data_IF_436253729292
#
_entry.id   IF_436253729292
#
_cell.length_a   1.000
_cell.length_b   1.000
_cell.length_c   1.000
_cell.angle_alpha   90.00
_cell.angle_beta   90.00
_cell.angle_gamma   90.00
#
_symmetry.space_group_name_H-M   'P 1'
#
loop_
_entity.id
_entity.type
_entity.pdbx_description
1 polymer ?
#
# COMPACT_ATOMS: atom_id res chain seq x y z
N UNK A 1 -20.75 35.53 21.93
CA UNK A 1 -20.19 33.94 21.04
C UNK A 1 -18.52 33.57 21.71
N UNK A 2 -18.01 32.95 21.76
CA UNK A 2 -16.52 32.64 22.70
C UNK A 2 -15.50 33.01 21.16
N UNK A 3 -14.72 33.55 21.20
CA UNK A 3 -13.96 34.20 20.37
C UNK A 3 -12.64 32.70 20.22
N UNK A 4 -12.84 31.50 19.45
CA UNK A 4 -11.93 30.55 19.34
C UNK A 4 -10.55 30.92 18.38
N UNK A 5 -9.97 30.47 19.68
CA UNK A 5 -8.16 30.83 19.01
C UNK A 5 -7.99 29.69 17.78
N UNK A 6 -7.28 30.99 16.60
CA UNK A 6 -6.52 30.08 15.63
C UNK A 6 -5.47 28.63 15.80
N UNK A 7 -5.54 27.48 14.91
CA UNK A 7 -4.62 26.36 15.28
C UNK A 7 -3.75 26.14 13.75
N UNK A 8 -2.76 26.02 14.20
CA UNK A 8 -1.25 25.78 12.81
C UNK A 8 -1.52 24.62 12.56
N UNK A 9 -2.37 24.00 11.51
CA UNK A 9 -2.84 22.79 10.74
C UNK A 9 -2.49 22.51 9.59
N UNK A 10 -1.88 23.98 8.86
CA UNK A 10 -1.63 23.49 7.29
C UNK A 10 -0.52 22.95 7.22
N UNK A 11 -0.12 21.75 6.56
CA UNK A 11 -0.13 20.53 6.51
C UNK A 11 1.13 20.82 5.45
N UNK A 12 1.02 21.92 4.56
CA UNK A 12 2.16 22.65 3.46
C UNK A 12 2.97 23.08 4.07
N UNK A 13 3.02 23.53 5.80
CA UNK A 13 4.01 24.51 6.21
C UNK A 13 4.62 23.42 7.09
N UNK A 14 4.23 22.03 7.34
CA UNK A 14 5.24 21.03 8.13
C UNK A 14 6.28 20.14 7.20
N UNK A 15 7.27 19.94 7.76
CA UNK A 15 8.14 19.18 7.09
C UNK A 15 8.40 18.28 7.68
N UNK A 16 7.67 16.94 6.85
CA UNK A 16 7.86 15.39 7.42
C UNK A 16 8.98 14.28 7.12
N UNK A 17 9.45 14.19 8.84
CA UNK A 17 10.39 13.11 8.16
C UNK A 17 10.06 11.98 7.66
N UNK A 18 10.83 11.11 7.20
CA UNK A 18 10.51 9.15 6.14
C UNK A 18 10.00 8.72 7.32
N UNK A 19 9.68 8.64 8.21
CA UNK A 19 8.87 7.45 9.34
C UNK A 19 7.73 8.47 9.23
N UNK A 20 7.41 9.33 9.47
CA UNK A 20 5.68 9.89 9.16
C UNK A 20 5.38 9.75 7.60
N UNK A 21 6.13 9.68 6.52
CA UNK A 21 5.30 9.60 5.54
C UNK A 21 5.56 7.51 5.01
N UNK A 22 6.36 6.91 5.70
CA UNK A 22 6.04 5.84 5.96
C UNK A 22 4.89 4.93 6.69
N UNK A 23 4.66 5.75 7.59
CA UNK A 23 3.26 5.38 8.71
C UNK A 23 1.97 6.06 7.90
N UNK A 24 1.83 7.26 7.26
CA UNK A 24 0.54 7.29 6.70
C UNK A 24 0.65 6.71 5.46
N UNK A 25 1.49 6.11 5.04
CA UNK A 25 1.57 4.99 3.74
C UNK A 25 1.00 4.08 4.21
N UNK A 26 1.37 2.79 5.25
CA UNK A 26 0.56 2.06 5.85
C UNK A 26 -0.48 1.97 5.97
N UNK A 27 -1.34 3.09 6.57
CA UNK A 27 -2.82 3.55 7.10
C UNK A 27 -3.42 3.38 5.64
N UNK A 28 -2.78 3.98 4.79
CA UNK A 28 -3.45 4.32 3.44
C UNK A 28 -3.56 3.06 2.38
N UNK A 29 -2.68 1.83 2.84
CA UNK A 29 -2.50 0.92 1.88
C UNK A 29 -3.18 -0.19 2.28
N UNK A 30 -3.53 0.17 4.20
CA UNK A 30 -4.13 -0.80 4.73
C UNK A 30 -5.91 -0.26 4.57
N UNK A 31 -6.48 0.79 4.12
CA UNK A 31 -7.88 1.18 3.71
C UNK A 31 -8.22 0.84 2.12
N UNK A 32 -7.24 0.92 1.06
CA UNK A 32 -6.55 0.67 -0.41
C UNK A 32 -7.15 -0.57 -0.37
N UNK A 33 -6.61 -1.71 0.65
CA UNK A 33 -6.44 -3.25 0.59
C UNK A 33 -8.30 -3.35 1.14
N UNK A 34 -9.22 -2.72 2.00
CA UNK A 34 -10.43 -2.78 2.51
C UNK A 34 -10.77 -2.82 0.82
N UNK A 35 -10.69 -2.11 0.05
CA UNK A 35 -11.67 -1.95 -0.92
C UNK A 35 -11.71 -3.04 -2.54
N UNK A 36 -9.75 -3.62 -2.40
CA UNK A 36 -9.66 -4.37 -3.09
C UNK A 36 -9.97 -5.51 -2.89
N UNK A 37 -10.47 -5.92 -1.30
CA UNK A 37 -11.46 -7.04 -1.98
C UNK A 37 -12.03 -7.34 -2.27
N UNK A 38 -12.98 -5.89 -2.62
CA UNK A 38 -14.23 -6.45 -3.32
C UNK A 38 -13.97 -6.88 -5.22
N UNK A 39 -12.41 -6.56 -5.22
CA UNK A 39 -12.23 -6.96 -6.36
C UNK A 39 -11.56 -8.72 -6.95
N UNK A 40 -10.69 -8.45 -5.38
CA UNK A 40 -10.23 -10.18 -5.11
C UNK A 40 -11.22 -11.09 -5.01
N UNK A 41 -11.86 -11.08 -3.77
CA UNK A 41 -13.11 -11.73 -3.77
C UNK A 41 -14.01 -11.87 -5.09
N UNK A 42 -14.24 -11.02 -5.69
CA UNK A 42 -15.14 -11.17 -7.32
C UNK A 42 -14.48 -12.05 -8.16
N UNK A 43 -13.19 -11.80 -8.54
CA UNK A 43 -12.03 -12.26 -9.56
C UNK A 43 -12.26 -13.48 -9.18
N UNK A 44 -11.61 -14.27 -7.73
CA UNK A 44 -11.50 -15.44 -7.48
C UNK A 44 -12.69 -16.51 -7.20
N UNK A 45 -14.17 -15.87 -6.79
CA UNK A 45 -15.09 -16.58 -6.62
C UNK A 45 -15.69 -16.97 -8.39
N UNK A 46 -15.39 -16.29 -9.02
CA UNK A 46 -15.55 -16.17 -10.80
C UNK A 46 -14.35 -16.96 -10.98
N UNK A 47 -13.45 -16.85 -11.04
CA UNK A 47 -12.45 -17.97 -11.95
C UNK A 47 -12.61 -19.38 -11.64
N UNK A 48 -12.93 -19.60 -10.18
CA UNK A 48 -13.48 -21.15 -9.93
C UNK A 48 -14.60 -21.55 -10.51
N UNK A 49 -15.34 -21.03 -10.57
CA UNK A 49 -16.54 -21.47 -10.71
C UNK A 49 -17.06 -22.40 -11.58
N UNK A 50 -16.12 -22.13 -12.66
CA UNK A 50 -16.34 -22.74 -14.47
C UNK A 50 -14.94 -21.94 -15.58
N UNK A 51 -14.91 -22.50 -16.48
CA UNK A 51 -14.32 -22.29 -17.56
C UNK A 51 -14.33 -21.73 -17.75
N UNK A 52 -15.66 -20.71 -18.38
CA UNK A 52 -16.18 -19.77 -18.61
C UNK A 52 -15.98 -18.55 -17.70
N UNK A 53 -15.91 -18.89 -16.74
CA UNK A 53 -15.95 -18.15 -15.31
C UNK A 53 -14.32 -17.28 -15.55
N UNK A 54 -13.25 -18.84 -15.84
CA UNK A 54 -12.43 -18.37 -15.50
C UNK A 54 -12.15 -17.54 -16.75
N UNK A 55 -12.01 -17.88 -18.34
CA UNK A 55 -11.57 -16.87 -19.03
C UNK A 55 -12.31 -15.21 -19.06
N UNK A 56 -13.87 -15.14 -18.26
CA UNK A 56 -14.28 -13.89 -17.77
C UNK A 56 -13.01 -12.80 -17.33
N UNK A 57 -12.77 -13.35 -16.18
CA UNK A 57 -11.50 -12.81 -15.43
C UNK A 57 -10.66 -12.69 -15.93
N UNK A 58 -10.32 -13.64 -16.58
CA UNK A 58 -8.75 -13.57 -17.44
C UNK A 58 -8.91 -12.26 -18.63
N UNK A 59 -9.73 -12.07 -19.61
CA UNK A 59 -9.90 -11.05 -20.18
C UNK A 59 -10.05 -9.67 -19.41
N UNK A 60 -10.91 -9.82 -18.36
CA UNK A 60 -10.88 -8.58 -17.40
C UNK A 60 -9.72 -8.01 -16.85
N UNK A 61 -8.79 -9.05 -16.47
CA UNK A 61 -7.10 -8.87 -15.71
C UNK A 61 -6.12 -8.60 -17.09
N UNK A 62 -6.66 -8.98 -18.31
CA UNK A 62 -5.87 -8.48 -19.24
C UNK A 62 -5.84 -7.20 -20.21
N UNK A 63 -7.33 -6.24 -19.64
CA UNK A 63 -7.67 -5.25 -19.98
C UNK A 63 -6.87 -4.28 -19.38
N UNK A 64 -6.69 -2.79 -19.54
CA UNK A 64 -6.04 -1.83 -19.26
C UNK A 64 -6.47 -1.69 -18.27
N UNK A 65 -7.55 -1.83 -17.67
CA UNK A 65 -8.12 -1.34 -16.35
C UNK A 65 -7.52 -2.45 -15.30
N UNK A 66 -8.24 -3.52 -15.71
CA UNK A 66 -7.54 -4.67 -14.56
C UNK A 66 -6.41 -4.52 -14.56
N UNK A 67 -5.23 -4.43 -15.39
CA UNK A 67 -3.86 -4.31 -15.32
C UNK A 67 -3.55 -3.48 -14.02
N UNK A 68 -4.12 -2.11 -14.21
CA UNK A 68 -3.93 -1.05 -13.06
C UNK A 68 -4.21 -1.45 -11.79
N UNK A 69 -5.70 -2.17 -11.55
CA UNK A 69 -6.35 -2.74 -10.65
C UNK A 69 -5.47 -3.78 -9.89
N UNK A 70 -5.07 -4.34 -10.52
CA UNK A 70 -4.19 -5.44 -10.40
C UNK A 70 -2.63 -5.23 -9.64
N UNK A 71 -1.84 -4.64 -10.59
CA UNK A 71 -1.34 -3.73 -10.30
C UNK A 71 -1.17 -2.45 -8.95
N UNK A 72 -2.25 -2.40 -8.66
CA UNK A 72 -2.50 -1.16 -7.81
C UNK A 72 -2.57 -2.03 -6.66
N UNK A 73 -3.68 -2.71 -6.02
CA UNK A 73 -3.61 -4.49 -5.49
C UNK A 73 -2.39 -4.85 -5.01
N UNK A 74 -2.02 -5.06 -5.85
CA UNK A 74 -0.50 -6.28 -5.19
C UNK A 74 0.15 -4.85 -4.94
N UNK A 75 0.67 -4.04 -5.52
CA UNK A 75 1.36 -2.95 -4.73
C UNK A 75 1.21 -2.56 -3.31
N UNK A 76 -0.32 -2.10 -2.99
CA UNK A 76 -0.54 -1.78 -2.14
C UNK A 76 -0.65 -2.84 -0.90
N UNK A 77 -0.42 -4.18 -0.89
CA UNK A 77 -0.44 -5.50 -0.39
C UNK A 77 0.97 -5.53 0.10
N UNK A 78 1.64 -5.14 -1.10
CA UNK A 78 3.49 -5.22 -1.29
C UNK A 78 3.97 -4.67 0.24
N UNK A 79 3.42 -3.08 0.10
CA UNK A 79 3.62 -2.00 0.70
C UNK A 79 2.96 -2.20 2.39
N UNK A 80 1.78 -2.23 2.66
CA UNK A 80 1.66 -2.88 3.70
C UNK A 80 1.88 -4.34 4.53
N UNK A 81 2.29 -5.09 3.54
CA UNK A 81 3.39 -6.26 4.40
C UNK A 81 4.37 -5.99 4.66
N UNK A 82 5.62 -5.20 4.00
CA UNK A 82 7.00 -4.36 4.29
C UNK A 82 6.79 -3.22 5.72
N UNK A 83 5.45 -2.50 5.85
CA UNK A 83 5.63 -1.81 6.54
C UNK A 83 5.03 -2.77 8.56
N UNK A 84 4.14 -3.37 7.69
CA UNK A 84 3.47 -4.19 9.46
C UNK A 84 4.91 -5.09 9.44
N UNK A 85 6.09 -5.97 8.84
CA UNK A 85 7.18 -6.38 9.41
C UNK A 85 8.01 -5.44 9.84
N UNK A 86 7.97 -4.11 9.24
CA UNK A 86 8.95 -3.18 9.70
C UNK A 86 8.30 -2.95 11.42
N UNK A 87 7.11 -2.32 11.49
CA UNK A 87 6.49 -2.28 12.51
C UNK A 87 7.09 -3.54 13.84
N UNK A 88 6.78 -4.99 12.97
CA UNK A 88 6.97 -6.27 13.92
C UNK A 88 8.48 -5.92 14.76
N UNK A 89 9.33 -6.30 14.00
CA UNK A 89 10.85 -5.54 13.75
C UNK A 89 10.89 -4.59 15.04
N UNK A 90 10.52 -3.68 14.97
CA UNK A 90 10.17 -2.34 16.11
C UNK A 90 9.70 -2.51 17.05
N UNK A 91 8.65 -3.31 17.34
CA UNK A 91 8.22 -3.93 18.52
C UNK A 91 8.81 -5.14 19.18
N UNK A 92 9.75 -5.46 18.37
CA UNK A 92 11.01 -6.29 19.00
C UNK A 92 11.67 -5.63 19.97
N UNK A 93 11.73 -4.14 19.58
CA UNK A 93 13.03 -3.24 20.09
C UNK A 93 14.10 -2.94 19.10
N UNK A 94 14.03 -3.26 18.19
CA UNK A 94 14.75 -2.95 16.97
C UNK A 94 14.32 -1.36 16.00
N UNK A 95 15.62 -0.81 15.71
CA UNK A 95 15.20 0.66 14.82
C UNK A 95 14.78 1.44 15.88
N UNK A 96 14.84 1.61 17.56
CA UNK A 96 13.80 2.75 18.01
C UNK A 96 14.79 4.42 17.99
N UNK A 97 16.34 4.15 17.48
CA UNK A 97 16.79 5.74 17.38
C UNK A 97 16.04 6.29 16.16
N UNK A 98 16.30 7.61 15.89
CA UNK A 98 15.67 8.49 14.94
C UNK A 98 16.21 8.25 13.90
N UNK A 99 18.06 7.81 13.86
CA UNK A 99 18.50 7.60 12.43
C UNK A 99 18.16 6.49 12.34
N UNK A 100 18.55 5.34 13.03
CA UNK A 100 17.41 3.86 12.52
C UNK A 100 15.99 3.98 12.32
N UNK A 101 15.42 4.55 12.64
CA UNK A 101 13.91 4.89 12.20
C UNK A 101 13.68 5.60 10.63
N UNK A 102 14.30 6.32 10.46
CA UNK A 102 14.22 7.20 9.41
C UNK A 102 14.93 6.17 7.95
N UNK A 103 16.40 5.46 8.42
CA UNK A 103 16.98 4.11 7.33
C UNK A 103 15.56 3.66 7.27
N UNK A 104 15.46 2.88 7.83
CA UNK A 104 14.45 1.52 7.93
C UNK A 104 13.09 1.59 6.95
N UNK A 105 12.61 3.15 7.31
CA UNK A 105 11.83 3.55 6.78
C UNK A 105 11.69 3.79 5.36
N UNK A 106 13.52 4.45 4.72
CA UNK A 106 14.00 4.75 3.24
C UNK A 106 13.64 3.39 2.74
N UNK A 107 14.59 2.69 3.64
CA UNK A 107 14.64 1.12 2.69
C UNK A 107 13.44 0.51 2.38
N UNK A 108 12.27 0.72 3.38
CA UNK A 108 11.06 0.16 2.99
C UNK A 108 10.72 0.57 1.83
N UNK A 109 10.46 1.82 1.90
CA UNK A 109 9.70 2.45 0.75
C UNK A 109 10.73 2.31 -0.60
N UNK A 110 11.94 1.99 -0.46
CA UNK A 110 12.66 1.90 -1.60
C UNK A 110 12.34 0.56 -2.23
N UNK A 111 12.47 -0.85 -1.21
CA UNK A 111 12.15 -2.14 -1.38
C UNK A 111 11.03 -2.36 -2.29
N UNK A 112 9.29 -1.58 -1.86
CA UNK A 112 8.20 -1.23 -2.18
C UNK A 112 8.27 -0.88 -4.00
N UNK A 113 9.25 0.22 -4.28
CA UNK A 113 9.02 1.16 -5.45
C UNK A 113 9.64 -0.14 -6.33
N UNK A 114 10.60 -0.66 -5.91
CA UNK A 114 11.29 -2.09 -6.57
C UNK A 114 10.21 -2.81 -7.02
N UNK A 115 9.86 -3.63 -6.10
CA UNK A 115 8.85 -4.57 -5.83
C UNK A 115 7.27 -4.23 -6.98
N UNK A 116 7.60 -2.63 -6.59
CA UNK A 116 6.02 -2.18 -7.78
C UNK A 116 6.34 -2.10 -9.38
N UNK A 117 7.70 -1.45 -9.52
CA UNK A 117 8.14 -1.62 -11.45
C UNK A 117 8.04 -3.17 -11.58
N UNK A 118 8.57 -4.19 -10.62
CA UNK A 118 8.74 -5.11 -11.18
C UNK A 118 7.34 -6.03 -11.30
N UNK A 119 6.38 -6.01 -10.28
CA UNK A 119 5.07 -5.81 -10.54
C UNK A 119 4.33 -5.63 -12.09
N UNK A 120 4.87 -4.34 -11.75
CA UNK A 120 4.45 -3.54 -13.21
C UNK A 120 4.89 -4.24 -14.64
N UNK A 121 6.19 -4.80 -14.75
CA UNK A 121 6.92 -5.31 -15.64
C UNK A 121 6.51 -6.91 -15.78
N UNK A 122 6.06 -7.40 -14.78
CA UNK A 122 5.58 -8.70 -14.50
C UNK A 122 4.12 -8.94 -15.34
N UNK A 123 3.59 -7.92 -14.78
CA UNK A 123 1.95 -7.96 -15.15
C UNK A 123 1.52 -7.16 -16.29
N UNK A 124 2.52 -6.40 -17.01
CA UNK A 124 2.11 -5.48 -18.54
C UNK A 124 2.36 -5.89 -19.48
#
# INVERSE_FOLDING_TARGET
MKKQRPVNLDLNTITFPPTAIASILHRVTGVAMFFALLFVIYAWATSVASLEGYNTVLGMMDAWYGKIITIGTASALTYHIIGGVRHVIMDMGFWEELDSGNNSAKIAIAIWVLASIGLGVVLW
#
